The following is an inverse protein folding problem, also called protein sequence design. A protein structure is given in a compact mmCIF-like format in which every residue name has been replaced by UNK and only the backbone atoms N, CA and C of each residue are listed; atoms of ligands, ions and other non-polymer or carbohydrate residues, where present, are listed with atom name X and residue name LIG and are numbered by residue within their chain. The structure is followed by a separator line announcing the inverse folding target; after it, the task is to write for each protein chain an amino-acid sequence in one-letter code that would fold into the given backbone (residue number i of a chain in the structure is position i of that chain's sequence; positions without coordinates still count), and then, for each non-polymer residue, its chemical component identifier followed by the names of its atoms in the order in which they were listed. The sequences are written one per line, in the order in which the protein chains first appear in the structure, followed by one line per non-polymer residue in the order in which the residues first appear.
data_IF_977511409306
#
_entry.id   IF_977511409306
#
_cell.length_a   1.000
_cell.length_b   1.000
_cell.length_c   1.000
_cell.angle_alpha   90.00
_cell.angle_beta   90.00
_cell.angle_gamma   90.00
#
_symmetry.space_group_name_H-M   'P 1'
#
loop_
_entity.id
_entity.type
_entity.pdbx_description
1 polymer ?
#
# COMPACT_ATOMS: atom_id res chain seq x y z
N UNK A 1 53.12 -40.54 7.47
CA UNK A 1 51.82 -39.39 8.87
C UNK A 1 51.85 -38.36 8.80
N UNK A 2 53.04 -37.64 8.34
CA UNK A 2 52.55 -36.13 8.19
C UNK A 2 51.91 -35.59 7.32
N UNK A 3 51.59 -36.11 5.61
CA UNK A 3 50.57 -36.05 5.01
C UNK A 3 48.88 -36.34 5.03
N UNK A 4 48.52 -37.06 5.90
CA UNK A 4 47.23 -37.01 6.61
C UNK A 4 46.78 -36.24 7.27
N UNK A 5 48.03 -35.61 8.53
CA UNK A 5 47.28 -34.32 9.49
C UNK A 5 46.99 -33.08 8.08
N UNK A 6 47.39 -33.25 7.09
CA UNK A 6 47.55 -31.90 6.34
C UNK A 6 46.05 -31.53 5.47
N UNK A 7 46.10 -33.13 5.20
CA UNK A 7 44.31 -33.33 4.88
C UNK A 7 43.58 -32.97 5.36
N UNK A 8 43.48 -33.28 6.75
CA UNK A 8 42.49 -33.50 7.65
C UNK A 8 42.39 -31.94 7.75
N UNK A 9 43.26 -31.34 7.89
CA UNK A 9 43.47 -29.62 8.36
C UNK A 9 42.54 -28.41 7.18
N UNK A 10 43.40 -29.41 6.01
CA UNK A 10 42.66 -28.09 5.07
C UNK A 10 40.81 -28.33 4.77
N UNK A 11 40.20 -29.87 4.96
CA UNK A 11 39.39 -30.31 5.06
C UNK A 11 38.52 -29.54 6.08
N UNK A 12 38.89 -29.30 6.86
CA UNK A 12 38.49 -28.57 7.96
C UNK A 12 38.22 -26.92 8.29
N UNK A 13 39.57 -26.75 7.81
CA UNK A 13 39.78 -25.35 7.14
C UNK A 13 38.27 -25.15 5.99
N UNK A 14 37.99 -25.84 5.13
CA UNK A 14 37.38 -25.22 3.86
C UNK A 14 35.70 -25.40 4.64
N UNK A 15 35.13 -26.15 5.68
CA UNK A 15 34.14 -26.21 5.96
C UNK A 15 34.25 -25.32 7.12
N UNK A 16 34.68 -24.68 7.25
CA UNK A 16 34.80 -23.60 8.54
C UNK A 16 34.32 -22.04 7.30
N UNK A 17 35.65 -22.38 6.32
CA UNK A 17 35.42 -20.90 5.35
C UNK A 17 33.85 -20.92 4.45
N UNK A 18 33.49 -22.72 3.88
CA UNK A 18 31.85 -22.70 3.84
C UNK A 18 30.88 -22.18 4.87
N UNK A 19 30.90 -22.31 6.26
CA UNK A 19 30.28 -22.25 6.95
C UNK A 19 30.21 -20.44 6.74
N UNK A 20 31.15 -19.87 7.57
CA UNK A 20 31.44 -18.19 7.04
C UNK A 20 30.58 -17.65 5.98
N UNK A 21 31.32 -18.25 5.24
CA UNK A 21 30.50 -17.88 3.33
C UNK A 21 28.80 -17.79 3.76
N UNK A 22 28.37 -18.80 4.13
CA UNK A 22 26.77 -19.19 4.01
C UNK A 22 26.44 -17.80 5.09
N UNK A 23 27.30 -17.85 6.09
CA UNK A 23 26.85 -17.28 7.08
C UNK A 23 26.92 -15.51 7.12
N UNK A 24 27.43 -15.25 6.45
CA UNK A 24 27.45 -13.53 5.53
C UNK A 24 26.20 -13.71 4.72
N UNK A 25 25.96 -14.72 3.89
CA UNK A 25 24.83 -14.75 3.04
C UNK A 25 23.64 -14.76 3.66
N UNK A 26 23.84 -15.44 4.34
CA UNK A 26 22.09 -15.06 5.17
C UNK A 26 22.03 -13.77 6.22
N UNK A 27 23.15 -13.13 6.54
CA UNK A 27 22.96 -11.76 7.17
C UNK A 27 23.11 -10.62 6.07
N UNK A 28 22.90 -10.84 4.42
CA UNK A 28 22.84 -9.86 4.03
C UNK A 28 21.38 -9.72 3.32
N UNK A 29 20.22 -9.88 4.01
CA UNK A 29 18.87 -8.79 3.57
C UNK A 29 19.60 -7.43 3.73
N UNK A 30 19.60 -7.17 2.43
CA UNK A 30 19.87 -5.90 2.58
C UNK A 30 18.72 -5.16 2.30
N UNK A 31 18.09 -4.32 2.94
CA UNK A 31 17.17 -3.31 2.79
C UNK A 31 17.22 -2.50 1.75
N UNK A 32 16.93 -3.41 0.76
CA UNK A 32 16.91 -2.18 -0.38
C UNK A 32 16.23 -0.86 0.21
N UNK A 33 16.47 0.39 0.16
CA UNK A 33 15.87 1.35 0.37
C UNK A 33 14.42 1.07 -0.95
N UNK A 34 13.63 1.35 -0.33
CA UNK A 34 11.69 1.36 -1.07
C UNK A 34 12.28 2.52 -1.96
N UNK A 35 13.11 2.70 -3.10
CA UNK A 35 12.65 3.52 -4.10
C UNK A 35 11.37 4.00 -4.49
N UNK A 36 10.93 5.02 -4.12
CA UNK A 36 10.04 5.88 -4.53
C UNK A 36 9.45 5.76 -6.01
N UNK A 37 8.71 4.82 -6.57
CA UNK A 37 8.70 4.32 -7.96
C UNK A 37 7.51 5.89 -8.70
N UNK A 38 7.95 6.41 -10.18
CA UNK A 38 7.61 7.18 -10.71
C UNK A 38 6.41 6.66 -11.69
N UNK A 39 5.02 6.95 -11.66
CA UNK A 39 4.48 6.42 -12.54
C UNK A 39 3.16 7.05 -13.14
N UNK A 40 4.08 8.64 -12.64
CA UNK A 40 3.10 9.86 -12.87
C UNK A 40 2.67 9.71 -14.91
N UNK A 41 1.43 9.91 -14.89
CA UNK A 41 0.95 10.09 -16.04
C UNK A 41 0.46 8.97 -16.83
N UNK A 42 0.65 7.89 -16.28
CA UNK A 42 0.87 6.59 -16.77
C UNK A 42 -0.30 5.94 -17.54
N UNK A 43 -0.46 5.22 -18.06
CA UNK A 43 -1.73 4.24 -18.43
C UNK A 43 -1.58 2.89 -17.93
N UNK A 44 -2.00 2.54 -16.79
CA UNK A 44 -2.05 1.54 -15.97
C UNK A 44 -2.74 0.78 -15.85
N UNK A 45 -3.86 0.71 -17.11
CA UNK A 45 -5.31 -0.07 -17.04
C UNK A 45 -5.30 -1.59 -16.32
N UNK A 46 -5.77 -2.10 -15.86
CA UNK A 46 -6.12 -3.50 -15.41
C UNK A 46 -4.51 -3.70 -14.85
N UNK A 47 -3.76 -2.80 -14.46
CA UNK A 47 -2.17 -3.17 -13.86
C UNK A 47 -2.56 -3.62 -12.55
N UNK A 48 -1.71 -4.76 -12.19
CA UNK A 48 -1.72 -5.50 -10.45
C UNK A 48 -0.72 -4.98 -9.84
N UNK A 49 -1.11 -4.15 -8.82
CA UNK A 49 0.15 -3.91 -7.42
C UNK A 49 -0.45 -4.46 -6.32
N UNK A 50 -1.08 -5.37 -6.27
CA UNK A 50 -1.88 -6.31 -4.91
C UNK A 50 -0.63 -6.63 -4.44
N UNK A 51 -0.70 -6.29 -3.04
CA UNK A 51 0.01 -6.59 -1.83
C UNK A 51 1.51 -5.85 -2.07
N UNK A 52 1.66 -5.08 -2.57
CA UNK A 52 3.00 -4.41 -3.13
C UNK A 52 3.40 -3.22 -2.30
N UNK A 53 4.42 -3.10 -1.72
CA UNK A 53 5.06 -2.00 -0.98
C UNK A 53 5.30 -0.69 -1.88
N UNK A 54 4.68 0.66 -1.99
CA UNK A 54 4.52 1.39 -3.50
C UNK A 54 4.83 2.38 -2.08
N UNK A 55 5.34 2.54 -0.46
CA UNK A 55 4.90 3.91 0.15
C UNK A 55 5.82 4.79 -0.59
N UNK A 56 5.28 6.30 -0.49
CA UNK A 56 6.04 7.68 -0.86
C UNK A 56 5.95 7.78 -2.75
N UNK A 57 5.52 6.60 -3.17
CA UNK A 57 5.79 6.43 -4.59
C UNK A 57 4.38 7.76 -5.51
N UNK A 58 4.74 7.81 -6.50
CA UNK A 58 4.01 8.97 -7.78
C UNK A 58 2.77 8.52 -8.55
N UNK A 59 1.37 8.20 -8.39
CA UNK A 59 0.63 7.62 -9.45
C UNK A 59 -0.01 9.39 -10.12
N UNK A 60 0.48 10.75 -9.56
CA UNK A 60 0.01 11.87 -10.21
C UNK A 60 -0.37 11.60 -11.62
N UNK A 61 -2.00 12.11 -11.88
CA UNK A 61 -2.40 11.86 -13.37
C UNK A 61 -2.80 10.26 -14.04
N UNK A 62 -1.93 10.07 -13.17
CA UNK A 62 -1.78 8.22 -13.69
C UNK A 62 -3.45 7.95 -14.11
N UNK A 63 -3.75 7.18 -14.81
CA UNK A 63 -4.89 6.05 -15.00
C UNK A 63 -4.65 4.79 -14.80
N UNK A 64 -5.53 4.60 -13.34
CA UNK A 64 -5.20 3.38 -12.75
C UNK A 64 -6.98 2.56 -12.68
N UNK A 65 -7.55 3.08 -14.23
CA UNK A 65 -8.81 2.33 -14.08
C UNK A 65 -8.99 0.64 -14.15
N UNK A 66 -9.41 0.35 -13.15
CA UNK A 66 -10.06 -1.18 -13.13
C UNK A 66 -8.77 -1.60 -12.64
N UNK A 67 -7.13 -1.25 -11.97
CA UNK A 67 -5.85 -1.62 -11.52
C UNK A 67 -6.62 -2.72 -9.99
N UNK A 68 -5.73 -3.32 -9.87
CA UNK A 68 -5.78 -4.06 -8.86
C UNK A 68 -4.48 -3.53 -7.37
N UNK A 69 -5.31 -3.02 -6.64
CA UNK A 69 -4.25 -2.36 -5.31
C UNK A 69 -4.28 -3.40 -4.00
N UNK A 70 -5.36 -4.06 -4.04
CA UNK A 70 -6.00 -4.84 -2.88
C UNK A 70 -4.54 -5.01 -2.32
N UNK A 71 -4.73 -4.62 -0.54
CA UNK A 71 -3.56 -4.97 0.43
C UNK A 71 -1.99 -4.34 0.30
N UNK A 72 -2.12 -3.41 -0.99
CA UNK A 72 -0.96 -2.75 -1.30
C UNK A 72 -0.55 -1.22 0.14
N UNK A 73 0.46 -1.37 0.57
CA UNK A 73 0.96 -0.31 1.29
C UNK A 73 1.38 0.80 0.53
N UNK A 74 0.54 1.54 0.19
CA UNK A 74 0.36 3.16 -0.46
C UNK A 74 0.37 4.64 0.63
N UNK A 75 0.76 4.08 1.54
CA UNK A 75 1.18 5.07 2.79
C UNK A 75 2.27 6.49 1.67
N UNK A 76 1.74 7.97 2.43
CA UNK A 76 2.24 8.80 1.78
C UNK A 76 2.24 9.01 0.39
N UNK A 77 1.32 8.08 -0.31
CA UNK A 77 1.64 8.10 -2.03
C UNK A 77 0.87 8.87 -2.66
N UNK A 78 1.40 9.67 -3.82
CA UNK A 78 0.43 10.64 -4.20
C UNK A 78 -0.03 10.30 -5.81
N UNK A 79 -1.88 10.64 -5.05
CA UNK A 79 -2.91 9.59 -6.48
C UNK A 79 -2.95 11.13 -7.20
N UNK A 80 -2.56 12.19 -6.85
CA UNK A 80 -2.92 14.04 -7.27
C UNK A 80 -3.39 13.30 -8.71
N UNK A 81 -4.64 13.41 -8.80
CA UNK A 81 -5.61 13.49 -10.03
C UNK A 81 -5.84 12.46 -10.47
N UNK A 82 -5.54 11.59 -10.22
CA UNK A 82 -5.49 9.71 -10.81
C UNK A 82 -6.89 9.29 -10.79
N UNK A 83 -7.09 8.36 -12.02
CA UNK A 83 -8.11 7.93 -12.52
C UNK A 83 -8.01 6.56 -11.51
N UNK A 84 -8.95 6.24 -10.58
CA UNK A 84 -8.65 4.79 -10.04
C UNK A 84 -10.28 4.10 -10.47
N UNK A 85 -11.49 4.81 -11.27
CA UNK A 85 -12.68 4.38 -11.16
C UNK A 85 -12.23 2.49 -11.59
N UNK A 86 -13.38 2.13 -11.03
CA UNK A 86 -13.67 0.69 -10.82
C UNK A 86 -11.85 0.07 -10.08
N UNK A 87 -11.14 0.82 -9.74
CA UNK A 87 -10.04 0.28 -8.97
C UNK A 87 -10.17 -0.74 -7.82
N UNK A 88 -10.05 -1.70 -7.69
CA UNK A 88 -9.62 -2.50 -6.36
C UNK A 88 -8.63 -2.23 -5.13
N UNK A 89 -8.96 -1.49 -4.24
CA UNK A 89 -8.29 -1.13 -3.26
C UNK A 89 -8.28 -1.64 -1.64
N UNK A 90 -9.04 -3.24 -1.86
CA UNK A 90 -9.62 -3.79 -0.73
C UNK A 90 -8.41 -3.49 0.51
N UNK A 91 -8.73 -3.56 1.54
CA UNK A 91 -7.32 -3.44 2.71
C UNK A 91 -6.35 -2.67 2.29
N UNK A 92 -5.78 -1.75 1.31
CA UNK A 92 -4.54 -1.24 1.44
C UNK A 92 -4.72 -0.05 2.04
N UNK A 93 -3.70 0.34 2.46
CA UNK A 93 -3.07 1.29 3.52
C UNK A 93 -2.46 2.50 2.45
N UNK A 94 -3.71 3.39 2.89
CA UNK A 94 -3.08 4.47 1.97
C UNK A 94 -3.25 5.88 2.88
N UNK A 95 -2.83 5.32 4.34
CA UNK A 95 -2.46 6.78 5.13
C UNK A 95 -1.53 7.78 5.03
N UNK A 96 -2.03 9.06 5.29
CA UNK A 96 -1.19 10.31 4.56
C UNK A 96 -1.47 10.17 3.16
N UNK A 97 -1.50 9.38 2.53
CA UNK A 97 -1.87 9.87 0.86
C UNK A 97 -2.58 11.03 0.64
N UNK A 98 -1.76 11.69 -0.61
CA UNK A 98 -2.40 12.83 -1.72
C UNK A 98 -3.56 12.30 -2.68
N UNK A 99 -4.31 12.36 -2.25
CA UNK A 99 -5.76 12.09 -3.24
C UNK A 99 -6.61 13.17 -3.54
N UNK A 100 -6.20 14.07 -3.22
CA UNK A 100 -7.13 15.40 -4.09
C UNK A 100 -7.23 15.62 -5.60
N UNK A 101 -8.15 15.86 -5.85
CA UNK A 101 -9.02 15.59 -7.44
C UNK A 101 -8.81 13.98 -7.65
N UNK A 102 -8.55 13.06 -6.78
CA UNK A 102 -8.29 11.74 -7.55
C UNK A 102 -9.95 11.05 -7.44
N UNK A 103 -10.22 10.06 -8.82
CA UNK A 103 -11.33 9.53 -8.83
C UNK A 103 -11.41 8.27 -8.27
N UNK A 104 -12.45 7.79 -7.45
CA UNK A 104 -12.32 6.62 -6.83
C UNK A 104 -14.18 6.23 -6.97
N UNK A 105 -15.17 6.70 -8.17
CA UNK A 105 -15.72 6.15 -8.64
C UNK A 105 -15.74 4.86 -8.98
N UNK A 106 -16.68 3.89 -8.30
CA UNK A 106 -17.37 2.49 -8.33
C UNK A 106 -16.15 1.88 -7.58
N UNK A 107 -14.54 2.62 -7.03
CA UNK A 107 -14.06 1.75 -6.42
C UNK A 107 -14.51 0.91 -5.63
N UNK A 108 -13.50 -0.16 -5.10
CA UNK A 108 -13.77 -1.35 -3.82
C UNK A 108 -12.93 -0.32 -2.69
N UNK A 109 -13.10 0.09 -1.82
CA UNK A 109 -12.36 0.76 -0.66
C UNK A 109 -12.82 -0.24 0.62
N UNK A 110 -13.54 -1.53 0.67
CA UNK A 110 -13.60 -2.36 1.22
C UNK A 110 -12.57 -2.24 2.38
N UNK A 111 -12.38 -1.98 3.71
CA UNK A 111 -11.23 -2.42 4.43
C UNK A 111 -10.05 -1.31 4.78
N UNK A 112 -10.33 -0.70 3.98
CA UNK A 112 -9.07 0.32 3.22
C UNK A 112 -8.80 1.26 4.54
N UNK A 113 -7.36 1.69 4.82
CA UNK A 113 -6.87 2.82 5.61
C UNK A 113 -6.46 3.57 5.21
N UNK A 114 -7.70 5.10 5.45
CA UNK A 114 -7.29 6.61 4.99
C UNK A 114 -7.15 7.38 5.78
N UNK A 115 -6.44 6.93 6.85
CA UNK A 115 -6.08 7.64 7.91
C UNK A 115 -5.07 8.84 7.57
N UNK A 116 -5.86 10.38 7.66
CA UNK A 116 -5.00 11.67 7.69
C UNK A 116 -4.84 11.55 6.13
N UNK A 117 -5.30 11.28 4.77
CA UNK A 117 -5.05 11.48 4.05
C UNK A 117 -5.69 12.90 3.45
N UNK A 118 -5.52 13.35 2.53
CA UNK A 118 -5.95 14.57 1.98
C UNK A 118 -6.92 14.30 0.42
N UNK A 119 -7.97 14.04 0.99
CA UNK A 119 -8.55 13.91 -0.35
C UNK A 119 -10.10 15.47 -0.17
N UNK A 120 -9.89 16.66 -0.46
CA UNK A 120 -10.60 17.34 -0.25
C UNK A 120 -11.53 17.29 -1.59
N UNK A 121 -11.10 17.31 -3.30
CA UNK A 121 -11.66 17.56 -4.47
C UNK A 121 -11.89 16.07 -4.92
N UNK A 122 -11.66 15.03 -3.92
CA UNK A 122 -12.04 13.36 -4.20
C UNK A 122 -12.91 13.21 -4.60
N UNK A 123 -13.27 12.41 -5.56
CA UNK A 123 -14.74 11.52 -5.80
C UNK A 123 -15.18 10.51 -5.33
N UNK A 124 -16.25 9.83 -4.98
CA UNK A 124 -16.27 8.81 -4.12
C UNK A 124 -17.67 8.34 -4.65
N UNK A 125 -18.33 8.29 -5.77
CA UNK A 125 -19.31 8.34 -5.94
C UNK A 125 -19.77 6.37 -6.75
N UNK A 126 -20.58 5.77 -5.99
CA UNK A 126 -20.91 4.27 -6.17
C UNK A 126 -19.59 3.63 -5.56
N UNK A 127 -18.55 4.28 -4.75
CA UNK A 127 -17.64 3.50 -4.28
C UNK A 127 -17.94 2.64 -3.02
N UNK A 128 -17.56 1.81 -2.64
CA UNK A 128 -17.69 0.17 -1.87
C UNK A 128 -16.42 0.92 -0.91
N UNK A 129 -17.26 1.40 0.70
CA UNK A 129 -16.04 1.84 1.48
C UNK A 129 -16.56 0.85 2.80
N UNK A 130 -17.03 -0.39 2.93
CA UNK A 130 -18.14 -1.26 3.97
C UNK A 130 -16.21 -1.46 4.74
N UNK A 131 -16.24 -1.53 6.33
CA UNK A 131 -15.18 -1.39 7.01
C UNK A 131 -14.05 -0.32 6.55
N UNK A 132 -13.88 0.75 5.57
CA UNK A 132 -12.99 1.76 5.81
C UNK A 132 -12.69 2.69 6.43
N UNK A 133 -11.33 3.08 6.97
CA UNK A 133 -11.30 4.06 8.17
C UNK A 133 -10.81 5.31 7.80
N UNK A 134 -11.24 6.30 7.64
CA UNK A 134 -11.51 7.71 7.06
C UNK A 134 -11.10 8.39 8.04
N UNK A 135 -10.28 8.07 9.51
CA UNK A 135 -9.55 9.15 10.66
C UNK A 135 -8.82 10.00 10.06
N UNK A 136 -9.08 11.32 10.58
CA UNK A 136 -8.79 12.26 9.84
C UNK A 136 -8.14 12.93 8.43
N UNK A 137 -9.37 12.19 7.73
CA UNK A 137 -9.34 12.30 6.52
C UNK A 137 -9.98 13.83 6.24
N UNK A 138 -8.92 14.64 5.19
CA UNK A 138 -9.78 16.01 5.25
C UNK A 138 -10.69 16.01 3.60
N UNK A 139 -12.14 15.83 4.02
CA UNK A 139 -13.48 16.13 2.87
C UNK A 139 -14.15 17.12 2.76
N UNK A 140 -14.62 17.21 1.41
CA UNK A 140 -16.14 18.06 1.42
C UNK A 140 -17.51 17.70 2.28
N UNK A 141 -17.66 18.60 2.89
CA UNK A 141 -18.65 18.03 3.47
C UNK A 141 -20.00 17.54 3.08
N UNK A 142 -20.52 18.06 1.92
CA UNK A 142 -20.98 17.29 0.80
C UNK A 142 -20.45 16.01 0.40
N UNK A 143 -19.07 15.29 0.78
CA UNK A 143 -18.92 14.69 -0.02
C UNK A 143 -19.04 13.62 1.24
N UNK A 144 -18.57 13.61 2.49
CA UNK A 144 -18.61 13.06 3.85
C UNK A 144 -20.50 12.44 3.72
N UNK A 145 -21.15 13.89 3.76
CA UNK A 145 -22.45 13.54 3.82
C UNK A 145 -22.96 12.26 2.79
N UNK A 146 -22.28 12.23 2.11
CA UNK A 146 -22.97 11.20 0.62
C UNK A 146 -22.60 9.72 0.84
N UNK A 147 -21.02 9.71 1.67
CA UNK A 147 -20.27 8.50 2.31
C UNK A 147 -21.16 7.99 3.26
N UNK A 148 -21.32 8.62 4.43
CA UNK A 148 -22.57 8.55 5.36
C UNK A 148 -23.73 7.63 5.07
N UNK A 149 -24.20 8.04 3.91
CA UNK A 149 -25.54 7.25 3.61
C UNK A 149 -25.28 5.63 3.54
N UNK A 150 -23.86 5.46 2.78
CA UNK A 150 -23.62 4.24 3.09
C UNK A 150 -22.50 3.52 3.99
N UNK A 151 -21.60 4.07 4.66
CA UNK A 151 -21.03 3.77 5.55
C UNK A 151 -20.99 2.72 6.30
N UNK A 152 -20.97 1.76 6.61
CA UNK A 152 -21.26 0.71 7.44
C UNK A 152 -19.78 -0.40 7.78
N UNK A 153 -19.92 -1.07 8.72
CA UNK A 153 -18.49 -2.31 8.91
C UNK A 153 -17.76 -1.43 9.97
N UNK A 154 -16.69 -2.23 10.09
CA UNK A 154 -15.59 -1.78 11.55
C UNK A 154 -14.43 -2.21 10.82
N UNK A 155 -13.43 -1.38 10.71
CA UNK A 155 -12.15 -2.15 10.09
C UNK A 155 -11.25 -2.93 11.00
N UNK A 156 -11.27 -4.14 10.11
CA UNK A 156 -10.42 -5.21 10.89
C UNK A 156 -8.92 -4.74 11.24
N UNK A 157 -8.13 -4.26 10.89
CA UNK A 157 -6.94 -3.55 10.95
C UNK A 157 -6.71 -2.47 12.41
N UNK A 158 -7.61 -1.46 12.15
CA UNK A 158 -7.29 -0.03 13.22
C UNK A 158 -8.88 -0.83 14.28
N UNK A 159 -9.56 -1.08 14.14
CA UNK A 159 -10.83 -1.60 14.97
C UNK A 159 -11.40 -0.58 14.88
N UNK A 160 -11.36 0.36 14.00
CA UNK A 160 -12.31 1.82 14.11
C UNK A 160 -13.81 1.16 13.40
N UNK A 161 -14.88 2.23 13.88
CA UNK A 161 -15.92 1.74 12.89
C UNK A 161 -16.11 2.64 11.51
N UNK A 162 -16.63 2.73 10.63
CA UNK A 162 -16.32 3.70 9.33
C UNK A 162 -17.36 5.08 9.34
N UNK A 163 -18.20 4.96 10.23
CA UNK A 163 -19.25 5.78 10.62
C UNK A 163 -18.96 6.90 11.53
N UNK A 164 -18.20 6.11 12.76
CA UNK A 164 -17.47 7.40 13.40
C UNK A 164 -15.70 7.52 12.93
N UNK A 165 -15.66 6.99 11.96
CA UNK A 165 -13.71 7.65 11.30
C UNK A 165 -14.60 8.45 10.69
N UNK A 166 -15.63 8.88 9.75
CA UNK A 166 -16.47 9.85 9.11
C UNK A 166 -17.32 10.62 10.25
N UNK A 167 -17.12 10.94 11.17
CA UNK A 167 -18.40 11.70 11.93
C UNK A 167 -19.88 11.74 11.53
N UNK A 168 -20.15 10.91 11.36
CA UNK A 168 -21.19 10.84 10.45
C UNK A 168 -22.94 11.00 11.65
N UNK A 169 -23.52 11.15 11.62
CA UNK A 169 -24.45 12.00 12.65
C UNK A 169 -25.34 10.73 12.64
#
# INVERSE_FOLDING_TARGET
MIRQLYQLSYAVLLKIVMLVVIGVVMLGAIATPALADDYNKETLVNADFSGRVLTDSSFTKANLRSSNLSHADLRGVSFFGANLETANLEGANLTNATLDTARFTRANLTNAILEGAFAFNAKFEGAVIDGADFTDVLLRQDVQNQLCKVAQGTNPTTGRDTRETLMCP
#
